data_IF_674457818914
#
_entry.id   IF_674457818914
#
_cell.length_a   1.000
_cell.length_b   1.000
_cell.length_c   1.000
_cell.angle_alpha   90.00
_cell.angle_beta   90.00
_cell.angle_gamma   90.00
#
_symmetry.space_group_name_H-M   'P 1'
#
loop_
_entity.id
_entity.type
_entity.pdbx_description
1 polymer ?
#
# COMPACT_ATOMS: atom_id res chain seq x y z
N UNK A 1 -3.86 13.41 28.26
CA UNK A 1 -3.75 15.29 28.34
C UNK A 1 -2.19 15.91 27.51
N UNK A 2 -2.96 17.35 26.70
CA UNK A 2 -1.49 17.49 25.82
C UNK A 2 -1.04 18.44 27.27
N UNK A 3 0.56 18.31 26.94
CA UNK A 3 1.12 18.89 28.03
C UNK A 3 1.75 20.57 27.42
N UNK A 4 0.53 21.56 27.84
CA UNK A 4 0.34 22.77 27.34
C UNK A 4 1.36 23.65 27.54
N UNK A 5 1.62 23.07 29.10
CA UNK A 5 2.91 24.34 29.59
C UNK A 5 4.41 23.98 28.42
N UNK A 6 4.75 22.44 28.24
CA UNK A 6 5.75 22.53 27.16
C UNK A 6 5.54 23.34 26.08
N UNK A 7 4.45 23.73 25.60
CA UNK A 7 4.39 24.82 24.35
C UNK A 7 4.54 26.47 24.47
N UNK A 8 4.52 26.38 25.78
CA UNK A 8 4.64 27.79 25.77
C UNK A 8 5.43 28.68 25.16
N UNK A 9 7.26 27.93 24.81
CA UNK A 9 8.10 28.86 24.25
C UNK A 9 7.95 28.37 23.01
N UNK A 10 6.94 27.48 22.42
CA UNK A 10 6.78 27.05 21.00
C UNK A 10 6.27 27.86 19.90
N UNK A 11 6.79 28.55 19.29
CA UNK A 11 6.11 29.38 18.06
C UNK A 11 5.00 28.43 17.10
N UNK A 12 3.82 29.08 16.99
CA UNK A 12 2.95 28.70 16.34
C UNK A 12 2.57 29.47 15.08
N UNK A 13 1.85 27.94 14.05
CA UNK A 13 1.74 26.74 14.11
C UNK A 13 2.70 25.42 14.40
N UNK A 14 2.62 25.14 15.12
CA UNK A 14 2.91 23.53 14.60
C UNK A 14 2.81 22.42 15.03
N UNK A 15 3.31 21.52 14.79
CA UNK A 15 2.61 19.83 15.05
C UNK A 15 3.33 19.18 16.17
N UNK A 16 2.52 19.08 17.07
CA UNK A 16 2.66 18.11 17.92
C UNK A 16 2.98 16.09 17.66
N UNK A 17 3.73 15.37 18.41
CA UNK A 17 3.42 13.92 18.05
C UNK A 17 3.45 13.07 19.16
N UNK A 18 2.73 12.58 19.63
CA UNK A 18 2.60 11.84 21.01
C UNK A 18 3.42 10.72 20.64
N UNK A 19 4.88 10.64 20.74
CA UNK A 19 5.64 9.06 20.12
C UNK A 19 5.32 8.07 21.49
N UNK A 20 4.90 8.42 22.22
CA UNK A 20 4.50 7.13 23.26
C UNK A 20 3.37 6.40 22.72
N UNK A 21 2.06 7.23 22.34
CA UNK A 21 0.92 6.73 21.64
C UNK A 21 0.92 6.47 20.37
N UNK A 22 2.14 6.86 19.80
CA UNK A 22 2.64 5.91 18.38
C UNK A 22 2.92 4.54 18.10
N UNK A 23 4.27 4.25 19.44
CA UNK A 23 4.73 3.77 19.63
C UNK A 23 3.40 2.30 20.75
N UNK A 24 2.51 2.48 20.91
CA UNK A 24 1.85 1.60 21.46
C UNK A 24 0.98 1.37 20.49
N UNK A 25 0.51 2.30 19.74
CA UNK A 25 -0.29 1.53 18.37
C UNK A 25 0.30 0.50 17.71
N UNK A 26 1.51 1.20 17.49
CA UNK A 26 2.75 0.41 16.73
C UNK A 26 2.69 -1.38 17.29
N UNK A 27 2.85 -1.37 19.00
CA UNK A 27 3.34 -2.35 19.65
C UNK A 27 1.88 -3.35 19.32
N UNK A 28 0.66 -2.70 19.06
CA UNK A 28 -0.75 -3.55 19.07
C UNK A 28 -0.81 -4.31 17.44
N UNK A 29 -0.20 -3.10 16.89
CA UNK A 29 -0.38 -3.70 15.17
C UNK A 29 0.52 -4.84 14.96
N UNK A 30 2.13 -4.95 15.39
CA UNK A 30 3.12 -6.24 15.40
C UNK A 30 2.63 -7.16 16.25
N UNK A 31 1.92 -7.19 17.30
CA UNK A 31 1.07 -8.46 17.91
C UNK A 31 -0.26 -8.54 17.59
N UNK A 32 -1.36 -8.05 16.60
CA UNK A 32 -2.44 -8.60 16.01
C UNK A 32 -1.81 -8.89 14.85
N UNK A 33 -0.90 -8.37 13.86
CA UNK A 33 -0.55 -9.05 12.62
C UNK A 33 0.35 -10.40 12.86
N UNK A 34 1.05 -10.08 13.97
CA UNK A 34 1.92 -11.45 14.25
C UNK A 34 1.61 -12.74 14.32
N UNK A 35 -0.29 -12.45 14.75
CA UNK A 35 -0.63 -13.83 15.00
C UNK A 35 -1.06 -15.28 13.88
N UNK A 36 -0.65 -14.02 12.48
CA UNK A 36 -0.70 -14.66 11.34
C UNK A 36 0.46 -14.46 10.88
N UNK A 37 1.10 -15.45 10.19
CA UNK A 37 3.10 -15.66 9.75
C UNK A 37 3.06 -14.97 8.38
N UNK A 38 1.84 -15.05 7.39
CA UNK A 38 1.74 -14.60 6.14
C UNK A 38 1.19 -13.14 6.52
N UNK A 39 0.68 -12.38 6.88
CA UNK A 39 0.36 -10.72 7.32
C UNK A 39 1.39 -10.55 7.30
N UNK A 40 1.69 -9.35 6.58
CA UNK A 40 2.84 -8.25 6.21
C UNK A 40 2.18 -6.52 6.60
N UNK A 41 2.30 -5.75 7.12
CA UNK A 41 1.56 -4.69 7.76
C UNK A 41 2.71 -3.49 6.75
N UNK A 42 2.06 -2.45 6.03
CA UNK A 42 2.99 -1.39 5.35
C UNK A 42 2.06 -0.09 5.72
N UNK A 43 3.24 0.86 6.19
CA UNK A 43 3.07 2.05 6.56
C UNK A 43 3.01 2.98 5.29
N UNK A 44 1.61 3.39 4.57
CA UNK A 44 1.28 4.74 3.70
C UNK A 44 2.45 5.95 4.01
N UNK A 45 3.94 5.81 3.53
CA UNK A 45 4.84 7.27 4.19
C UNK A 45 4.42 8.31 3.49
N UNK A 46 3.25 8.62 2.65
CA UNK A 46 2.19 9.77 2.04
C UNK A 46 1.66 10.22 3.45
N UNK A 47 1.38 9.58 4.36
CA UNK A 47 0.49 10.42 5.54
C UNK A 47 1.76 11.21 6.28
N UNK A 48 2.91 10.49 6.67
CA UNK A 48 3.48 11.56 6.99
C UNK A 48 4.79 10.99 6.76
N UNK A 49 5.72 11.98 6.22
CA UNK A 49 7.36 11.31 5.87
C UNK A 49 8.56 11.97 6.70
N UNK A 50 8.20 12.70 7.82
CA UNK A 50 9.01 12.97 8.56
C UNK A 50 9.90 11.60 9.04
N UNK A 51 11.06 11.84 8.95
CA UNK A 51 12.55 10.89 9.36
C UNK A 51 12.57 10.55 11.00
N UNK A 52 11.85 10.94 12.02
CA UNK A 52 11.68 10.67 13.71
C UNK A 52 10.47 9.68 13.25
N UNK A 53 9.47 9.88 12.76
CA UNK A 53 8.36 9.30 12.17
C UNK A 53 8.76 8.08 11.64
N UNK A 54 9.52 7.93 11.06
CA UNK A 54 9.86 6.96 10.10
C UNK A 54 10.59 5.91 10.86
N UNK A 55 11.49 6.71 11.45
CA UNK A 55 12.40 5.70 12.31
C UNK A 55 11.66 4.62 13.68
N UNK A 56 10.57 5.47 13.98
CA UNK A 56 10.03 4.95 15.02
C UNK A 56 9.03 4.08 14.21
N UNK A 57 8.57 4.01 13.29
CA UNK A 57 7.70 3.18 12.64
C UNK A 57 8.19 1.98 12.19
N UNK A 58 9.79 1.90 11.45
CA UNK A 58 10.75 0.44 10.69
C UNK A 58 11.26 0.08 11.60
N UNK A 59 11.53 0.35 13.25
CA UNK A 59 11.58 -0.43 14.32
C UNK A 59 10.55 -1.60 14.98
N UNK A 60 9.25 -0.97 14.31
CA UNK A 60 8.69 -2.59 14.68
C UNK A 60 8.46 -3.37 13.89
N UNK A 61 9.44 -3.33 12.86
CA UNK A 61 9.27 -3.82 11.61
C UNK A 61 7.96 -3.97 10.52
N UNK A 62 7.41 -2.98 10.53
CA UNK A 62 6.14 -2.82 9.14
C UNK A 62 6.97 -2.84 8.01
N UNK A 63 6.43 -2.62 6.98
CA UNK A 63 7.00 -2.06 6.04
C UNK A 63 6.79 -0.72 5.35
N UNK A 64 7.31 -0.64 4.25
CA UNK A 64 6.45 1.07 3.98
C UNK A 64 5.99 1.22 2.50
N UNK A 65 4.71 1.76 2.27
CA UNK A 65 4.00 1.75 0.78
C UNK A 65 4.45 3.45 0.14
N UNK A 66 4.83 3.44 -0.83
CA UNK A 66 5.77 4.66 -1.21
C UNK A 66 4.76 4.71 -2.29
N UNK A 67 4.48 6.02 -2.72
CA UNK A 67 3.98 6.29 -4.14
C UNK A 67 5.19 7.58 -4.72
N UNK A 68 6.40 7.86 -3.92
CA UNK A 68 7.06 8.66 -5.60
C UNK A 68 8.40 8.18 -4.66
N UNK A 69 9.59 8.42 -5.23
CA UNK A 69 11.16 7.66 -5.46
C UNK A 69 11.81 8.76 -4.11
N UNK A 70 11.13 10.53 -3.50
CA UNK A 70 11.34 10.91 -2.61
C UNK A 70 10.64 10.01 -1.57
N UNK A 71 9.71 9.05 -1.11
CA UNK A 71 9.06 8.54 -0.12
C UNK A 71 10.27 7.30 -0.24
N UNK A 72 10.28 6.77 -1.24
CA UNK A 72 11.27 5.95 -1.44
C UNK A 72 12.73 5.63 -0.55
N UNK A 73 13.09 7.24 -0.90
CA UNK A 73 14.51 7.66 -0.28
C UNK A 73 14.28 7.69 1.60
N UNK A 74 13.34 8.29 1.47
CA UNK A 74 12.80 8.60 2.69
C UNK A 74 12.93 7.61 4.13
N UNK A 75 12.00 6.48 3.35
CA UNK A 75 12.07 5.19 3.89
C UNK A 75 13.53 4.58 3.91
N UNK A 76 13.87 4.35 2.92
CA UNK A 76 15.56 3.73 3.02
C UNK A 76 16.43 4.47 4.09
N UNK A 77 16.44 5.83 4.73
CA UNK A 77 17.53 6.51 5.15
C UNK A 77 16.38 6.57 6.30
N UNK A 78 15.33 6.15 6.76
CA UNK A 78 14.78 5.56 7.85
C UNK A 78 14.53 4.17 8.65
N UNK A 79 15.82 3.36 7.70
CA UNK A 79 16.21 2.07 7.67
C UNK A 79 15.15 1.43 7.96
N UNK A 80 13.76 1.04 6.96
CA UNK A 80 13.00 0.13 6.64
C UNK A 80 13.86 -0.18 5.40
N UNK A 81 13.53 -1.85 5.71
CA UNK A 81 14.85 -2.72 4.59
C UNK A 81 14.05 -2.72 3.40
N UNK A 82 14.79 -2.94 1.96
CA UNK A 82 14.85 -2.46 0.69
C UNK A 82 13.74 -3.51 0.18
N UNK A 83 13.55 -4.74 0.67
CA UNK A 83 12.73 -5.83 0.30
C UNK A 83 11.14 -6.34 1.07
N UNK A 84 11.10 -4.73 2.04
CA UNK A 84 9.40 -4.49 2.85
C UNK A 84 9.31 -2.89 1.67
N UNK A 85 9.67 -2.58 0.93
CA UNK A 85 9.38 -1.56 0.40
C UNK A 85 8.25 -1.67 -0.93
N UNK A 86 7.20 -1.03 -0.81
CA UNK A 86 6.48 -1.42 -2.39
C UNK A 86 6.53 -0.05 -3.07
N UNK A 87 5.97 -0.02 -4.55
CA UNK A 87 5.94 1.31 -5.02
C UNK A 87 4.86 1.20 -5.24
N UNK A 88 3.78 2.05 -5.29
CA UNK A 88 2.60 2.47 -5.52
C UNK A 88 2.38 3.81 -6.87
N UNK A 89 1.33 3.45 -7.32
CA UNK A 89 0.95 5.04 -8.22
C UNK A 89 1.09 5.16 -9.50
N UNK A 90 0.33 5.81 -10.21
CA UNK A 90 0.02 5.99 -11.67
C UNK A 90 1.18 6.63 -12.63
N UNK A 91 1.85 7.34 -12.02
CA UNK A 91 3.26 8.48 -12.75
C UNK A 91 4.69 8.28 -12.08
N UNK A 92 4.45 6.78 -12.08
CA UNK A 92 6.40 6.25 -11.87
C UNK A 92 7.46 6.97 -12.78
N UNK A 93 8.15 7.87 -12.80
CA UNK A 93 9.04 8.58 -13.59
C UNK A 93 10.57 7.31 -13.84
N UNK A 94 11.16 7.51 -14.65
CA UNK A 94 12.22 6.37 -15.09
C UNK A 94 13.45 6.42 -13.69
N UNK A 95 13.89 7.58 -13.43
CA UNK A 95 14.85 7.91 -11.86
C UNK A 95 14.12 6.96 -11.34
N UNK A 96 12.64 7.30 -10.64
CA UNK A 96 12.03 6.67 -9.56
C UNK A 96 11.80 4.85 -9.75
N UNK A 97 11.93 4.56 -10.79
CA UNK A 97 11.47 2.88 -11.53
C UNK A 97 13.11 2.74 -11.01
N UNK A 98 14.40 3.18 -11.18
CA UNK A 98 15.54 3.09 -11.25
C UNK A 98 16.10 2.93 -10.22
N UNK A 99 15.87 3.78 -9.03
CA UNK A 99 16.04 4.07 -7.48
C UNK A 99 15.27 2.29 -7.27
N UNK A 100 13.88 1.96 -7.02
CA UNK A 100 13.64 0.77 -6.76
C UNK A 100 14.86 -0.15 -7.43
N UNK A 101 14.61 -0.09 -8.60
CA UNK A 101 15.69 -1.27 -9.13
C UNK A 101 16.60 -2.02 -8.75
N UNK A 102 17.31 -0.67 -8.35
CA UNK A 102 18.94 -0.44 -7.52
C UNK A 102 18.82 -0.85 -6.30
N UNK A 103 18.02 -0.71 -5.52
CA UNK A 103 17.59 -0.85 -3.83
C UNK A 103 17.23 -2.34 -3.89
N UNK A 104 16.34 -2.84 -5.16
CA UNK A 104 15.56 -4.21 -5.05
C UNK A 104 14.95 -3.87 -3.68
N UNK A 105 13.71 -3.03 -3.89
CA UNK A 105 12.93 -3.47 -3.43
C UNK A 105 11.80 -4.11 -3.87
N UNK A 106 10.68 -4.21 -2.89
CA UNK A 106 10.10 -5.70 -2.79
C UNK A 106 9.13 -5.80 -4.02
N UNK A 107 8.64 -4.60 -4.51
CA UNK A 107 7.75 -4.89 -5.22
C UNK A 107 7.22 -3.77 -5.91
N UNK A 108 7.18 -3.26 -7.28
CA UNK A 108 6.54 -2.06 -8.09
C UNK A 108 5.28 -2.66 -8.40
N UNK A 109 4.07 -1.62 -7.52
CA UNK A 109 2.68 -2.13 -7.94
C UNK A 109 2.29 -1.29 -9.20
N UNK A 110 1.95 -2.12 -10.49
CA UNK A 110 1.54 -1.45 -11.87
C UNK A 110 0.35 -1.52 -12.16
N UNK A 111 -0.10 -0.32 -12.31
CA UNK A 111 -1.00 0.04 -13.37
C UNK A 111 -1.57 0.03 -14.52
N UNK A 112 -0.57 -0.40 -15.52
CA UNK A 112 -0.88 -0.65 -16.98
C UNK A 112 0.11 -0.95 -17.89
N UNK A 113 -0.25 -1.51 -19.10
CA UNK A 113 0.74 -2.75 -19.89
C UNK A 113 2.13 -1.87 -19.77
N UNK A 114 1.35 -0.04 -20.60
CA UNK A 114 2.95 1.10 -20.75
C UNK A 114 3.42 0.99 -19.50
N UNK A 115 3.41 1.02 -18.53
CA UNK A 115 3.81 0.97 -17.22
C UNK A 115 5.23 -0.28 -16.90
N UNK A 116 4.51 -1.57 -17.14
CA UNK A 116 4.96 -3.00 -17.13
C UNK A 116 6.01 -2.83 -18.26
N UNK A 117 5.94 -2.22 -19.98
CA UNK A 117 6.81 -2.52 -20.26
C UNK A 117 7.96 -1.43 -20.62
N UNK A 118 7.89 -0.16 -19.89
CA UNK A 118 8.72 0.91 -19.46
C UNK A 118 9.34 0.08 -17.83
N UNK A 119 9.06 -0.72 -16.88
CA UNK A 119 9.82 -1.16 -15.60
C UNK A 119 10.47 -2.31 -16.38
N UNK A 120 10.10 -2.99 -17.19
CA UNK A 120 10.60 -4.06 -17.93
C UNK A 120 12.04 -3.40 -18.74
N UNK A 121 12.12 -2.90 -19.42
CA UNK A 121 12.85 -1.87 -19.91
C UNK A 121 14.29 -1.47 -19.41
N UNK A 122 14.06 -0.63 -18.10
CA UNK A 122 14.58 -0.10 -17.23
C UNK A 122 15.54 -1.48 -16.53
N UNK A 123 14.64 -2.21 -16.37
CA UNK A 123 14.58 -3.59 -15.41
C UNK A 123 16.37 -4.29 -16.31
N UNK A 124 15.86 -4.36 -17.83
CA UNK A 124 16.86 -4.78 -18.66
C UNK A 124 18.38 -4.26 -18.59
N UNK A 125 18.01 -2.93 -18.49
CA UNK A 125 19.55 -2.02 -18.81
C UNK A 125 19.96 -1.97 -17.81
N UNK A 126 19.35 -2.73 -16.22
CA UNK A 126 20.29 -2.31 -15.33
C UNK A 126 20.37 -4.09 -14.52
N UNK A 127 20.36 -5.37 -15.55
CA UNK A 127 20.16 -6.42 -15.81
C UNK A 127 20.12 -7.02 -14.62
N UNK A 128 18.53 -6.58 -14.38
CA UNK A 128 18.14 -6.99 -12.87
C UNK A 128 16.57 -7.41 -13.37
N UNK A 129 15.88 -8.33 -12.71
CA UNK A 129 14.36 -8.28 -12.57
C UNK A 129 13.32 -7.70 -11.99
N UNK A 130 12.33 -7.25 -12.32
CA UNK A 130 11.73 -6.32 -11.71
C UNK A 130 10.25 -7.03 -10.93
N UNK A 131 10.15 -7.37 -9.45
CA UNK A 131 8.93 -8.06 -8.68
C UNK A 131 7.60 -7.02 -8.92
N UNK A 132 6.53 -7.26 -9.83
CA UNK A 132 5.75 -6.91 -9.73
C UNK A 132 4.33 -7.12 -9.24
N UNK A 133 3.32 -6.23 -8.88
CA UNK A 133 1.79 -6.96 -8.77
C UNK A 133 1.07 -6.22 -9.42
N UNK A 134 0.30 -6.81 -10.10
CA UNK A 134 -0.72 -5.74 -10.60
C UNK A 134 -1.96 -5.00 -9.80
N UNK A 135 -1.84 -3.93 -9.77
CA UNK A 135 -3.38 -3.22 -9.12
C UNK A 135 -4.46 -3.17 -10.38
N UNK A 136 -5.19 -3.90 -9.61
CA UNK A 136 -6.67 -4.52 -10.28
C UNK A 136 -7.93 -3.34 -9.87
N UNK A 137 -8.75 -2.85 -10.59
CA UNK A 137 -9.61 -2.66 -10.13
C UNK A 137 -10.60 -3.37 -9.97
N UNK A 138 -11.49 -3.88 -8.51
CA UNK A 138 -12.24 -4.91 -8.11
C UNK A 138 -13.61 -4.39 -8.89
N UNK A 139 -14.15 -3.30 -9.19
CA UNK A 139 -15.80 -2.79 -9.34
C UNK A 139 -16.06 -2.56 -8.25
N UNK A 140 -15.76 -2.92 -7.08
CA UNK A 140 -16.59 -2.59 -5.90
C UNK A 140 -17.09 -1.22 -5.54
N UNK A 141 -18.10 -0.65 -5.54
CA UNK A 141 -18.84 0.37 -4.98
C UNK A 141 -18.36 0.04 -3.10
N UNK A 142 -17.58 0.72 -2.85
CA UNK A 142 -17.30 0.93 -1.31
C UNK A 142 -18.11 2.30 -1.07
N UNK A 143 -18.89 2.17 0.02
CA UNK A 143 -19.91 2.80 0.86
C UNK A 143 -19.03 4.43 1.47
N UNK A 144 -18.27 5.15 0.51
CA UNK A 144 -17.69 6.31 0.74
C UNK A 144 -18.35 7.50 0.69
N UNK A 145 -17.86 8.34 1.30
CA UNK A 145 -18.20 10.39 0.48
C UNK A 145 -18.22 9.96 -0.80
N UNK A 146 -19.21 10.46 -1.72
CA UNK A 146 -19.27 10.56 -2.90
C UNK A 146 -17.90 10.83 -3.77
N UNK A 147 -17.46 12.29 -3.07
CA UNK A 147 -16.08 12.83 -3.52
C UNK A 147 -14.71 11.96 -3.23
N UNK A 148 -15.12 10.60 -2.75
CA UNK A 148 -13.49 9.90 -2.13
C UNK A 148 -13.92 8.71 -2.64
N UNK A 149 -14.81 8.30 -3.16
CA UNK A 149 -15.03 6.80 -4.33
C UNK A 149 -14.00 6.60 -5.22
N UNK A 150 -13.19 5.83 -5.10
CA UNK A 150 -12.40 4.98 -5.61
C UNK A 150 -12.46 3.71 -6.10
N UNK A 151 -13.77 2.81 -6.18
CA UNK A 151 -13.61 1.44 -6.30
C UNK A 151 -14.98 0.95 -7.55
N UNK A 152 -15.05 2.03 -8.44
CA UNK A 152 -16.46 1.38 -9.01
C UNK A 152 -15.64 2.03 -10.19
N UNK A 153 -16.18 1.56 -11.64
CA UNK A 153 -15.68 1.37 -13.20
C UNK A 153 -15.25 2.31 -13.66
N UNK A 154 -15.59 3.72 -13.10
CA UNK A 154 -15.41 4.68 -13.49
C UNK A 154 -13.93 5.53 -12.84
N UNK A 155 -13.19 4.44 -11.90
CA UNK A 155 -12.12 4.83 -11.65
C UNK A 155 -10.95 4.82 -12.38
N UNK A 156 -10.17 6.33 -12.04
CA UNK A 156 -8.97 6.37 -12.67
C UNK A 156 -7.41 5.46 -12.28
N UNK A 157 -7.85 4.86 -11.67
CA UNK A 157 -6.47 4.05 -10.70
C UNK A 157 -6.33 2.42 -11.38
N UNK A 158 -5.64 1.76 -11.91
CA UNK A 158 -5.47 0.26 -12.03
C UNK A 158 -5.96 -0.18 -13.55
N UNK A 159 -5.84 -1.64 -13.20
CA UNK A 159 -6.27 -2.26 -14.71
C UNK A 159 -7.54 -2.52 -14.26
N UNK A 160 -8.12 -2.22 -15.44
CA UNK A 160 -9.64 -2.82 -15.30
C UNK A 160 -10.19 -4.40 -15.56
N UNK A 161 -10.59 -5.09 -14.55
CA UNK A 161 -11.03 -6.27 -14.69
C UNK A 161 -11.13 -7.04 -15.65
N UNK A 162 -11.54 -6.88 -17.14
CA UNK A 162 -11.62 -6.88 -18.22
C UNK A 162 -10.69 -7.06 -19.17
N UNK A 163 -9.60 -6.51 -18.58
CA UNK A 163 -8.10 -6.05 -19.77
C UNK A 163 -6.83 -7.02 -18.65
N UNK A 164 -7.53 -8.12 -17.30
CA UNK A 164 -6.46 -8.73 -16.73
C UNK A 164 -5.95 -9.77 -17.17
N UNK A 165 -6.87 -10.45 -18.52
CA UNK A 165 -6.34 -11.45 -19.29
C UNK A 165 -5.47 -11.26 -20.12
N UNK A 166 -5.17 -10.08 -20.41
CA UNK A 166 -4.42 -9.32 -21.60
C UNK A 166 -3.17 -8.71 -21.20
N UNK A 167 -2.99 -8.38 -19.35
CA UNK A 167 -1.89 -7.74 -19.10
C UNK A 167 -1.35 -9.51 -18.38
N UNK A 168 -1.82 -9.88 -18.38
CA UNK A 168 -1.18 -11.51 -17.75
C UNK A 168 -0.57 -12.00 -18.76
N UNK A 169 -1.10 -12.35 -20.32
CA UNK A 169 -0.78 -12.96 -21.06
C UNK A 169 0.81 -11.79 -21.76
N UNK A 170 0.39 -10.68 -22.07
CA UNK A 170 1.87 -9.69 -21.90
C UNK A 170 2.52 -10.03 -21.06
N UNK A 171 2.67 -10.27 -19.73
CA UNK A 171 3.69 -10.41 -18.29
C UNK A 171 4.25 -11.68 -19.12
N UNK A 172 3.52 -12.65 -18.95
CA UNK A 172 4.36 -13.43 -19.57
C UNK A 172 4.93 -14.16 -20.78
N UNK A 173 5.50 -13.05 -21.79
CA UNK A 173 5.98 -12.77 -22.87
C UNK A 173 7.27 -11.36 -22.70
N UNK A 174 7.50 -11.49 -21.27
CA UNK A 174 8.24 -10.30 -20.90
C UNK A 174 9.72 -10.90 -19.75
N UNK A 175 10.84 -10.80 -20.18
CA UNK A 175 11.60 -11.83 -19.54
C UNK A 175 12.43 -11.22 -18.01
N UNK A 176 12.02 -9.99 -18.08
CA UNK A 176 12.83 -8.93 -16.63
C UNK A 176 11.79 -8.61 -15.87
N UNK A 177 10.40 -9.57 -15.59
CA UNK A 177 10.05 -8.85 -15.04
C UNK A 177 9.23 -10.39 -14.25
N UNK A 178 8.58 -10.15 -12.76
CA UNK A 178 8.49 -11.34 -12.04
C UNK A 178 6.77 -11.04 -11.56
N UNK A 179 6.28 -11.53 -11.66
CA UNK A 179 4.75 -11.42 -11.29
C UNK A 179 4.58 -11.91 -9.95
N UNK A 180 4.92 -11.39 -8.65
CA UNK A 180 4.50 -12.01 -7.78
C UNK A 180 3.51 -11.70 -6.50
N UNK A 181 2.66 -10.80 -7.42
CA UNK A 181 1.13 -10.20 -7.11
C UNK A 181 0.29 -9.60 -7.33
N UNK A 182 -1.33 -9.61 -6.50
CA UNK A 182 -2.08 -8.49 -7.08
C UNK A 182 -2.15 -7.41 -5.88
N UNK A 183 -2.36 -6.24 -6.01
CA UNK A 183 -2.92 -5.12 -5.83
C UNK A 183 -4.34 -4.51 -6.11
N UNK A 184 -4.80 -4.36 -4.98
CA UNK A 184 -6.70 -3.53 -4.98
C UNK A 184 -6.16 -2.44 -3.52
N UNK A 185 -7.11 -1.11 -4.03
CA UNK A 185 -7.77 -0.09 -3.23
C UNK A 185 -8.92 -0.20 -3.76
N UNK A 186 -10.03 -0.12 -2.75
CA UNK A 186 -11.47 0.12 -2.96
C UNK A 186 -11.51 1.70 -2.32
N UNK A 187 -10.76 2.67 -1.77
CA UNK A 187 -11.26 3.39 -1.28
C UNK A 187 -10.25 3.75 0.05
N UNK A 188 -11.03 5.56 0.37
CA UNK A 188 -10.43 5.80 1.95
C UNK A 188 -11.55 6.24 2.91
N UNK A 189 -11.54 5.94 4.27
CA UNK A 189 -12.51 6.47 5.04
C UNK A 189 -13.62 5.50 4.90
N UNK A 190 -13.34 4.44 4.41
CA UNK A 190 -14.18 3.35 4.05
C UNK A 190 -14.60 2.49 5.93
N UNK A 191 -15.57 2.76 6.35
CA UNK A 191 -16.13 2.63 7.53
C UNK A 191 -17.18 0.76 8.07
N UNK A 192 -17.53 0.91 6.54
CA UNK A 192 -18.57 -0.55 6.40
C UNK A 192 -17.63 -1.70 5.90
N UNK A 193 -17.05 -2.54 6.79
CA UNK A 193 -16.15 -3.58 6.94
C UNK A 193 -16.96 -4.38 5.65
N UNK A 194 -18.34 -4.60 5.23
CA UNK A 194 -19.13 -5.15 4.17
C UNK A 194 -18.12 -5.37 2.82
N UNK A 195 -17.70 -3.88 2.44
CA UNK A 195 -16.90 -3.85 1.50
C UNK A 195 -15.38 -4.48 1.65
N UNK A 196 -14.90 -4.47 2.62
CA UNK A 196 -13.52 -5.28 2.85
C UNK A 196 -14.07 -6.69 2.40
N UNK A 197 -15.35 -7.33 3.32
CA UNK A 197 -15.63 -8.60 2.28
C UNK A 197 -16.12 -9.02 1.35
N UNK A 198 -16.47 -8.15 0.78
CA UNK A 198 -16.56 -7.83 -1.10
C UNK A 198 -15.46 -8.11 -1.57
N UNK A 199 -14.81 -7.56 -1.14
CA UNK A 199 -13.13 -7.39 -1.83
C UNK A 199 -12.62 -8.42 -1.40
N UNK A 200 -12.53 -9.35 -0.05
CA UNK A 200 -12.05 -10.56 -0.29
C UNK A 200 -12.31 -11.67 -1.06
N UNK A 201 -13.81 -11.88 -1.57
CA UNK A 201 -14.86 -12.83 -1.90
C UNK A 201 -14.31 -11.94 -3.62
N UNK A 202 -14.24 -11.27 -4.22
CA UNK A 202 -13.39 -11.00 -5.54
C UNK A 202 -12.10 -11.04 -5.77
N UNK A 203 -11.57 -11.55 -4.55
CA UNK A 203 -9.81 -11.70 -4.92
C UNK A 203 -10.07 -13.26 -4.84
N UNK A 204 -11.14 -13.63 -4.26
CA UNK A 204 -10.59 -15.43 -4.16
C UNK A 204 -11.70 -15.80 -5.62
N UNK A 205 -12.14 -15.10 -6.31
CA UNK A 205 -12.92 -15.19 -7.85
C UNK A 205 -11.59 -15.52 -8.42
N UNK A 206 -11.00 -14.07 -8.42
CA UNK A 206 -9.74 -13.69 -8.94
C UNK A 206 -7.90 -14.78 -9.21
N UNK A 207 -8.26 -14.99 -7.98
CA UNK A 207 -7.66 -16.17 -7.94
C UNK A 207 -7.53 -17.50 -8.81
N UNK A 208 -9.33 -17.87 -8.39
CA UNK A 208 -9.57 -18.92 -9.19
C UNK A 208 -9.35 -19.12 -10.43
N UNK A 209 -10.14 -18.05 -11.12
CA UNK A 209 -9.92 -17.60 -12.22
C UNK A 209 -8.11 -17.65 -12.81
N UNK A 210 -7.06 -17.02 -11.93
CA UNK A 210 -5.63 -17.22 -12.78
C UNK A 210 -5.16 -18.92 -12.33
N UNK A 211 -5.72 -19.16 -10.98
CA UNK A 211 -5.26 -21.09 -11.26
C UNK A 211 -5.66 -21.88 -12.12
N UNK A 212 -6.82 -21.18 -12.77
CA UNK A 212 -7.60 -22.16 -14.13
C UNK A 212 -6.27 -21.89 -15.39
N UNK A 213 -5.46 -20.88 -15.70
CA UNK A 213 -4.60 -20.26 -16.50
C UNK A 213 -3.08 -20.44 -15.74
N UNK A 214 -3.13 -21.92 -14.76
CA UNK A 214 -1.55 -21.90 -14.11
C UNK A 214 -1.19 -20.97 -14.35
N UNK A 215 -1.69 -19.70 -13.61
CA UNK A 215 -0.99 -18.01 -12.71
C UNK A 215 -0.93 -18.04 -11.43
N UNK A 216 -0.12 -18.60 -10.38
CA UNK A 216 -0.47 -18.81 -8.87
C UNK A 216 0.76 -17.39 -8.73
N UNK A 217 -0.15 -16.31 -8.03
CA UNK A 217 0.48 -14.99 -7.29
C UNK A 217 0.53 -15.23 -5.65
N UNK A 218 1.63 -14.99 -5.20
CA UNK A 218 2.42 -15.16 -3.90
C UNK A 218 1.54 -14.33 -3.02
N UNK A 219 1.49 -13.10 -3.51
CA UNK A 219 1.33 -11.84 -2.70
C UNK A 219 0.12 -11.49 -3.24
N UNK A 220 -1.16 -11.23 -2.06
CA UNK A 220 -2.33 -9.70 -2.11
C UNK A 220 -2.38 -8.97 -1.26
N UNK A 221 -1.75 -7.94 -2.08
CA UNK A 221 -1.85 -6.38 -1.33
C UNK A 221 -3.79 -5.75 -1.23
N UNK A 222 -4.46 -6.31 0.08
CA UNK A 222 -6.32 -5.66 -0.11
C UNK A 222 -5.53 -4.12 -0.40
N UNK A 223 -4.39 -3.27 -0.01
CA UNK A 223 -4.64 -1.82 -0.09
C UNK A 223 -4.57 -1.36 1.57
N UNK A 224 -5.24 0.14 1.81
CA UNK A 224 -5.66 0.47 3.00
C UNK A 224 -6.98 0.87 3.19
N UNK A 225 -6.85 2.07 3.34
CA UNK A 225 -8.77 2.92 3.32
C UNK A 225 -9.61 2.22 4.39
N UNK A 226 -9.51 1.83 5.49
CA UNK A 226 -9.74 1.66 6.50
C UNK A 226 -10.10 2.95 7.42
N UNK A 227 -11.48 3.57 7.33
CA UNK A 227 -11.71 4.80 7.81
C UNK A 227 -11.65 4.73 9.49
N UNK A 228 -11.62 6.65 9.95
CA UNK A 228 -11.37 6.30 11.82
C UNK A 228 -12.63 7.46 11.34
N UNK A 229 -13.51 7.32 12.56
CA UNK A 229 -14.26 8.40 12.80
C UNK A 229 -13.80 9.68 13.42
N UNK A 230 -14.59 10.52 13.03
CA UNK A 230 -13.98 11.69 13.18
C UNK A 230 -15.35 12.55 14.12
N UNK A 231 -16.57 11.53 14.03
CA UNK A 231 -17.36 12.41 15.18
C UNK A 231 -17.66 11.11 16.21
N UNK A 232 -17.47 11.48 17.66
CA UNK A 232 -17.71 10.72 18.39
C UNK A 232 -18.63 10.00 18.74
N UNK A 233 -19.74 10.35 17.87
CA UNK A 233 -21.25 9.08 18.43
C UNK A 233 -20.51 8.16 17.26
N UNK A 234 -19.73 8.37 16.33
CA UNK A 234 -19.17 6.91 16.07
C UNK A 234 -18.41 6.53 15.98
N UNK A 235 -17.44 6.24 17.28
CA UNK A 235 -16.37 5.94 18.07
C UNK A 235 -16.79 4.65 18.35
N UNK A 236 -17.48 4.04 18.58
CA UNK A 236 -18.10 2.24 18.42
C UNK A 236 -17.87 1.70 17.12
N UNK A 237 -17.85 2.27 15.91
CA UNK A 237 -17.84 1.91 14.70
C UNK A 237 -16.22 1.51 14.39
N UNK A 238 -15.24 2.35 14.90
CA UNK A 238 -13.95 2.30 14.69
C UNK A 238 -13.04 1.29 15.96
N UNK A 239 -13.89 0.69 16.94
CA UNK A 239 -13.38 0.09 17.93
C UNK A 239 -12.69 -0.96 18.08
N UNK A 240 -12.74 -2.05 16.82
CA UNK A 240 -11.69 -2.98 16.42
C UNK A 240 -10.15 -2.30 16.20
N UNK A 241 -9.61 -0.78 15.58
CA UNK A 241 -8.87 -0.47 15.76
C UNK A 241 -8.20 0.79 17.16
N UNK A 242 -8.85 0.67 18.19
CA UNK A 242 -8.18 1.53 18.83
C UNK A 242 -7.42 0.15 20.34
N UNK A 243 -6.65 0.31 20.55
CA UNK A 243 -6.31 -0.48 22.02
C UNK A 243 -6.93 0.49 22.54
N UNK A 244 -7.31 -0.42 23.83
CA UNK A 244 -7.87 -0.41 25.12
C UNK A 244 -6.54 -0.36 25.81
#
# INVERSE_FOLDING_TARGET
MFPVDKFQDTRTPFYYYDTQLLRETLQTIKEESGKHANYHVHYAVKANANQKILRIISQYGLGADCVSGGEIKAALEAGFPADSIVYAGVGKSDWEIELGLQNDIACFNVESIAELEVINKLAQKHGKKARVAFRINPNIGAHTHANITTGLAENKFGIAMQDMDKVIDEAQTIDNIEVIGLHFHIGSQILDMGDFKALCNRINDLQNQLAKRNVFVQNINVGGGLGVSYDLSLIHISEPTRPY
#
